data_IF_183953791209
#
_entry.id   IF_183953791209
#
_cell.length_a   1.000
_cell.length_b   1.000
_cell.length_c   1.000
_cell.angle_alpha   90.00
_cell.angle_beta   90.00
_cell.angle_gamma   90.00
#
_symmetry.space_group_name_H-M   'P 1'
#
loop_
_entity.id
_entity.type
_entity.pdbx_description
1 polymer ?
#
# COMPACT_ATOMS: atom_id res chain seq x y z
N UNK A 1 13.49 -31.85 -14.49
CA UNK A 1 14.41 -30.61 -13.93
C UNK A 1 13.46 -29.71 -12.56
N UNK A 2 13.96 -30.30 -11.61
CA UNK A 2 13.30 -30.08 -10.21
C UNK A 2 14.12 -29.96 -9.10
N UNK A 3 14.85 -29.45 -9.16
CA UNK A 3 15.86 -28.87 -8.26
C UNK A 3 16.70 -27.41 -7.33
N UNK A 4 16.07 -26.35 -8.01
CA UNK A 4 16.97 -25.06 -8.07
C UNK A 4 16.52 -23.84 -7.36
N UNK A 5 15.04 -24.53 -6.98
CA UNK A 5 13.91 -23.32 -6.12
C UNK A 5 14.33 -23.32 -4.87
N UNK A 6 15.04 -24.39 -3.97
CA UNK A 6 15.36 -24.45 -2.43
C UNK A 6 16.45 -23.85 -2.27
N UNK A 7 17.42 -22.91 -2.91
CA UNK A 7 18.23 -22.48 -2.07
C UNK A 7 18.31 -21.09 -1.71
N UNK A 8 16.97 -20.37 -2.01
CA UNK A 8 16.32 -19.19 -1.75
C UNK A 8 16.23 -18.20 -0.80
N UNK A 9 15.70 -19.52 0.08
CA UNK A 9 15.56 -18.78 1.95
C UNK A 9 16.73 -18.11 2.15
N UNK A 10 16.98 -16.98 2.75
CA UNK A 10 17.57 -17.02 3.99
C UNK A 10 17.59 -17.51 5.17
N UNK A 11 19.08 -18.21 5.76
CA UNK A 11 18.32 -19.07 6.93
C UNK A 11 17.99 -18.10 7.85
N UNK A 12 18.39 -16.69 7.96
CA UNK A 12 17.42 -15.87 8.67
C UNK A 12 17.49 -14.40 7.74
N UNK A 13 16.63 -13.70 8.10
CA UNK A 13 16.26 -12.59 7.69
C UNK A 13 17.19 -11.47 8.33
N UNK A 14 17.84 -10.49 6.97
CA UNK A 14 18.05 -9.29 7.95
C UNK A 14 17.81 -8.35 8.44
N UNK A 15 18.28 -7.49 9.16
CA UNK A 15 17.10 -6.57 10.36
C UNK A 15 16.59 -5.29 8.72
N UNK A 16 17.12 -5.46 7.92
CA UNK A 16 16.83 -4.53 6.60
C UNK A 16 15.36 -5.47 6.13
N UNK A 17 15.36 -6.99 6.12
CA UNK A 17 14.60 -7.50 5.47
C UNK A 17 13.20 -7.49 5.95
N UNK A 18 13.05 -7.46 7.87
CA UNK A 18 12.40 -7.12 8.79
C UNK A 18 11.67 -6.00 8.58
N UNK A 19 12.69 -5.78 8.74
CA UNK A 19 12.39 -3.31 8.52
C UNK A 19 11.17 -3.86 7.18
N UNK A 20 11.85 -4.07 6.21
CA UNK A 20 10.64 -4.04 4.74
C UNK A 20 9.48 -4.69 4.68
N UNK A 21 9.65 -6.18 5.32
CA UNK A 21 7.91 -6.98 5.47
C UNK A 21 7.52 -6.10 6.50
N UNK A 22 7.98 -5.76 7.68
CA UNK A 22 7.18 -5.03 9.01
C UNK A 22 6.33 -3.32 7.38
N UNK A 23 7.23 -2.74 6.76
CA UNK A 23 6.94 -1.68 6.53
C UNK A 23 5.75 -1.82 5.83
N UNK A 24 5.71 -3.02 4.95
CA UNK A 24 4.98 -3.69 3.92
C UNK A 24 3.92 -3.94 4.58
N UNK A 25 3.84 -4.82 5.53
CA UNK A 25 3.03 -5.22 6.49
C UNK A 25 1.76 -3.87 7.15
N UNK A 26 2.76 -3.08 7.21
CA UNK A 26 1.65 -1.40 7.49
C UNK A 26 1.22 -0.83 6.39
N UNK A 27 1.58 -1.00 5.17
CA UNK A 27 1.20 -0.63 4.01
C UNK A 27 -0.01 -1.30 3.42
N UNK A 28 0.03 -2.37 3.30
CA UNK A 28 -0.98 -3.41 3.08
C UNK A 28 -2.17 -3.37 4.02
N UNK A 29 -1.57 -3.28 5.37
CA UNK A 29 -3.08 -2.23 6.56
C UNK A 29 -3.51 -1.20 6.42
N UNK A 30 -2.81 0.06 6.19
CA UNK A 30 -3.19 1.29 5.22
C UNK A 30 -4.61 0.94 3.91
N UNK A 31 -4.07 0.29 3.20
CA UNK A 31 -4.53 -0.16 1.82
C UNK A 31 -6.61 -0.63 1.92
N UNK A 32 -5.90 -1.83 2.96
CA UNK A 32 -7.34 -2.39 3.35
C UNK A 32 -8.24 -1.72 4.24
N UNK A 33 -7.83 -0.60 5.19
CA UNK A 33 -8.39 0.66 5.70
C UNK A 33 -9.02 1.82 5.11
N UNK A 34 -8.37 2.05 4.44
CA UNK A 34 -8.37 2.72 2.82
C UNK A 34 -10.00 2.06 1.89
N UNK A 35 -9.89 0.97 1.64
CA UNK A 35 -10.82 0.45 1.21
C UNK A 35 -11.93 0.20 1.93
N UNK A 36 -11.78 -0.06 2.82
CA UNK A 36 -12.92 -0.14 3.62
C UNK A 36 -13.52 1.32 3.79
N UNK A 37 -13.06 2.17 3.96
CA UNK A 37 -12.91 3.42 4.31
C UNK A 37 -14.18 4.30 2.89
N UNK A 38 -13.34 3.98 1.89
CA UNK A 38 -14.06 3.97 0.54
C UNK A 38 -15.66 3.51 0.62
N UNK A 39 -15.64 2.08 0.98
CA UNK A 39 -16.71 1.26 0.70
C UNK A 39 -18.00 2.06 1.71
N UNK A 40 -17.54 2.85 3.05
CA UNK A 40 -18.69 3.18 4.14
C UNK A 40 -18.71 4.20 3.42
N UNK A 41 -17.72 5.40 2.72
CA UNK A 41 -18.38 6.60 2.48
C UNK A 41 -19.37 6.48 1.26
N UNK A 42 -19.03 5.80 0.12
CA UNK A 42 -19.85 5.19 -0.96
C UNK A 42 -21.20 4.76 -1.38
N UNK A 43 -20.98 3.67 0.30
CA UNK A 43 -21.97 2.92 0.53
C UNK A 43 -22.91 3.94 1.08
N UNK A 44 -22.93 5.13 1.84
CA UNK A 44 -23.43 5.99 2.64
C UNK A 44 -24.09 7.08 1.49
N UNK A 45 -23.55 7.05 0.69
CA UNK A 45 -23.73 8.20 -0.65
C UNK A 45 -24.90 7.38 -1.75
N UNK A 46 -24.15 6.53 -1.94
CA UNK A 46 -25.18 5.45 -2.90
C UNK A 46 -26.67 5.18 -2.36
N UNK A 47 -26.57 4.56 -0.61
CA UNK A 47 -27.76 4.77 0.10
C UNK A 47 -28.90 5.74 -0.51
N UNK A 48 -28.54 7.22 0.03
CA UNK A 48 -29.35 7.74 0.02
C UNK A 48 -29.75 8.44 -1.28
N UNK A 49 -28.69 8.73 -2.07
CA UNK A 49 -29.71 8.50 -3.80
C UNK A 49 -30.31 7.46 -4.06
N UNK A 50 -30.23 6.81 -3.93
CA UNK A 50 -31.43 5.67 -4.19
C UNK A 50 -32.63 5.78 -3.27
N UNK A 51 -32.54 6.25 -1.78
CA UNK A 51 -33.79 6.64 -1.21
C UNK A 51 -34.05 7.78 -1.83
N UNK A 52 -33.37 9.16 -2.10
CA UNK A 52 -33.87 10.10 -2.83
C UNK A 52 -34.60 9.79 -3.91
N UNK A 53 -34.29 8.96 -5.17
CA UNK A 53 -34.55 8.29 -6.42
C UNK A 53 -36.03 7.37 -6.18
N UNK A 54 -36.60 7.38 -4.95
CA UNK A 54 -37.67 6.46 -4.19
C UNK A 54 -36.93 4.54 -5.01
N UNK A 55 -35.93 4.27 -5.36
CA UNK A 55 -35.80 2.94 -5.53
C UNK A 55 -35.61 2.63 -4.27
N UNK A 56 -35.36 2.61 -3.02
CA UNK A 56 -35.73 2.17 -1.97
C UNK A 56 -36.49 3.02 -1.24
N UNK A 57 -37.84 1.67 -0.97
CA UNK A 57 -38.70 1.95 0.17
C UNK A 57 -38.87 1.63 1.63
N UNK A 58 -38.26 -0.02 1.65
CA UNK A 58 -38.48 -0.72 2.44
C UNK A 58 -36.96 -0.67 3.48
N UNK A 59 -37.42 -1.48 4.86
CA UNK A 59 -35.72 -1.77 5.43
C UNK A 59 -35.33 -2.73 4.53
N UNK A 60 -35.90 -3.63 4.13
CA UNK A 60 -35.36 -5.05 3.21
C UNK A 60 -34.80 -4.69 2.07
N UNK A 61 -35.06 -4.01 1.28
CA UNK A 61 -34.79 -3.09 0.30
C UNK A 61 -33.55 -2.81 0.42
N UNK A 62 -33.40 -1.37 1.74
CA UNK A 62 -32.65 -0.85 2.26
C UNK A 62 -31.36 -2.19 2.85
N UNK A 63 -30.99 -3.17 3.17
CA UNK A 63 -30.42 -4.26 3.42
C UNK A 63 -29.84 -5.00 2.23
N UNK A 64 -30.90 -5.33 1.42
CA UNK A 64 -30.66 -6.14 -0.02
C UNK A 64 -29.61 -4.93 -1.19
N UNK A 65 -29.89 -4.24 -1.07
CA UNK A 65 -29.11 -2.84 -1.78
C UNK A 65 -27.76 -2.43 -1.13
N UNK A 66 -27.78 -2.26 0.10
CA UNK A 66 -26.36 -2.43 1.21
C UNK A 66 -25.39 -3.77 1.39
N UNK A 67 -26.16 -4.71 1.20
CA UNK A 67 -25.36 -5.99 1.09
C UNK A 67 -24.64 -6.14 -0.44
N UNK A 68 -25.65 -5.38 -1.47
CA UNK A 68 -24.91 -5.38 -2.74
C UNK A 68 -23.60 -4.18 -3.21
N UNK A 69 -23.74 -3.41 -2.03
CA UNK A 69 -22.90 -2.05 -2.58
C UNK A 69 -21.75 -2.45 -1.91
N UNK A 70 -21.29 -3.39 -0.82
CA UNK A 70 -20.50 -3.88 0.01
C UNK A 70 -19.34 -5.04 -0.43
N UNK A 71 -20.12 -5.52 -1.77
CA UNK A 71 -19.36 -6.81 -2.58
C UNK A 71 -18.94 -5.74 -3.66
N UNK A 72 -18.86 -4.89 -3.91
CA UNK A 72 -18.33 -3.84 -4.81
C UNK A 72 -16.90 -4.08 -4.17
N UNK A 73 -15.98 -3.96 -5.90
CA UNK A 73 -14.30 -4.01 -5.49
C UNK A 73 -14.22 -2.47 -5.44
N UNK A 74 -13.29 -1.93 -4.84
CA UNK A 74 -12.82 -0.18 -4.87
C UNK A 74 -12.50 0.07 -6.55
N UNK A 75 -11.79 -0.52 -7.18
CA UNK A 75 -11.61 0.10 -8.67
C UNK A 75 -13.51 0.21 -9.40
N UNK A 76 -14.22 -0.36 -9.12
CA UNK A 76 -15.97 -0.51 -9.52
C UNK A 76 -16.06 0.82 -8.74
N UNK A 77 -15.99 0.84 -7.80
CA UNK A 77 -16.52 2.17 -6.89
C UNK A 77 -16.42 3.66 -7.38
N UNK A 78 -14.62 3.89 -7.40
CA UNK A 78 -14.00 4.78 -8.11
C UNK A 78 -14.43 5.13 -9.44
N UNK A 79 -14.75 3.86 -10.07
CA UNK A 79 -15.30 4.20 -11.32
C UNK A 79 -16.86 4.79 -11.94
N UNK A 80 -17.36 4.22 -10.71
CA UNK A 80 -18.85 4.92 -10.83
C UNK A 80 -18.70 6.02 -10.71
N UNK A 81 -18.18 6.90 -9.74
CA UNK A 81 -17.71 8.30 -9.21
C UNK A 81 -17.51 9.57 -10.24
N UNK A 82 -16.61 8.86 -11.04
CA UNK A 82 -16.27 9.86 -12.50
C UNK A 82 -17.28 10.82 -12.86
N UNK A 83 -18.43 10.56 -13.09
CA UNK A 83 -19.26 11.62 -13.28
C UNK A 83 -19.59 12.40 -12.04
N UNK A 84 -19.87 12.39 -10.89
CA UNK A 84 -20.34 13.18 -9.97
C UNK A 84 -19.57 14.00 -9.76
N UNK A 85 -20.61 15.43 -9.76
CA UNK A 85 -20.11 16.59 -10.09
C UNK A 85 -19.52 17.50 -8.37
N UNK A 86 -20.19 16.27 -7.39
CA UNK A 86 -19.63 16.69 -5.95
C UNK A 86 -17.77 16.28 -5.79
N UNK A 87 -16.94 15.61 -6.63
CA UNK A 87 -16.05 15.18 -6.67
C UNK A 87 -15.75 15.77 -7.90
N UNK A 88 -13.74 16.58 -6.94
CA UNK A 88 -12.84 17.14 -8.08
C UNK A 88 -12.49 16.55 -8.68
N UNK A 89 -11.86 17.06 -10.10
CA UNK A 89 -11.06 16.11 -10.75
C UNK A 89 -9.71 15.63 -10.51
N UNK A 90 -8.93 16.91 -8.81
CA UNK A 90 -8.01 16.23 -8.44
C UNK A 90 -8.17 15.19 -7.66
N UNK A 91 -9.31 14.96 -7.07
CA UNK A 91 -10.00 14.10 -5.86
C UNK A 91 -10.07 12.53 -6.77
N UNK A 92 -10.56 12.54 -7.95
CA UNK A 92 -10.41 11.77 -9.41
C UNK A 92 -8.95 10.93 -9.34
N UNK A 93 -8.28 12.11 -9.35
CA UNK A 93 -6.67 11.39 -10.10
C UNK A 93 -6.12 10.96 -8.42
N UNK A 94 -6.34 11.51 -7.24
CA UNK A 94 -6.03 11.04 -5.55
C UNK A 94 -6.11 9.44 -6.36
N UNK A 95 -7.69 9.15 -6.46
CA UNK A 95 -8.06 7.68 -6.10
C UNK A 95 -7.72 7.14 -6.86
N UNK A 96 -7.67 7.27 -8.27
CA UNK A 96 -6.45 6.73 -9.60
C UNK A 96 -5.33 6.03 -8.89
N UNK A 97 -4.81 6.72 -8.51
CA UNK A 97 -3.39 7.12 -8.00
C UNK A 97 -3.47 6.20 -7.21
N UNK A 98 -4.11 5.99 -5.69
CA UNK A 98 -4.45 5.17 -5.03
C UNK A 98 -4.55 3.65 -5.59
N UNK A 99 -5.64 4.00 -6.66
CA UNK A 99 -5.73 2.44 -6.85
C UNK A 99 -4.68 1.73 -7.63
N UNK A 100 -3.70 2.40 -8.31
CA UNK A 100 -2.54 1.64 -8.58
C UNK A 100 -1.49 1.46 -7.68
N UNK A 101 -1.94 2.54 -6.82
CA UNK A 101 -0.92 2.01 -5.66
C UNK A 101 -1.12 0.80 -4.88
N UNK A 102 -2.14 0.79 -4.65
CA UNK A 102 -2.54 -0.35 -3.73
C UNK A 102 -2.55 -1.77 -4.55
N UNK A 103 -2.66 -1.71 -6.51
CA UNK A 103 -2.24 -2.62 -7.00
C UNK A 103 -0.45 -3.46 -7.09
N UNK A 104 -0.11 -2.01 -6.88
CA UNK A 104 1.71 -2.22 -6.72
C UNK A 104 2.13 -3.06 -5.12
N UNK A 105 1.25 -2.44 -4.13
CA UNK A 105 1.74 -3.08 -2.83
C UNK A 105 0.98 -4.42 -3.22
N UNK A 106 -0.14 -4.71 -3.50
CA UNK A 106 -0.65 -6.19 -3.45
C UNK A 106 0.18 -7.15 -4.53
N UNK A 107 0.45 -6.84 -5.72
CA UNK A 107 1.18 -7.30 -6.57
C UNK A 107 2.56 -7.89 -6.30
N UNK A 108 3.23 -6.68 -6.44
CA UNK A 108 4.86 -6.25 -6.83
C UNK A 108 5.70 -5.97 -5.94
N UNK A 109 5.31 -4.85 -4.76
CA UNK A 109 6.19 -4.83 -3.68
C UNK A 109 6.74 -5.77 -2.90
N UNK A 110 5.64 -6.73 -2.49
CA UNK A 110 6.71 -8.33 -2.31
C UNK A 110 7.81 -8.45 -2.34
N UNK A 111 7.80 -8.67 -4.26
CA UNK A 111 8.82 -9.09 -4.85
C UNK A 111 10.03 -8.79 -4.60
N UNK A 112 10.65 -7.52 -3.93
CA UNK A 112 11.31 -6.32 -3.85
C UNK A 112 12.38 -6.86 -2.02
N UNK A 113 11.16 -7.42 -1.40
CA UNK A 113 11.78 -7.97 -0.14
C UNK A 113 12.19 -9.91 -0.76
N UNK A 114 11.75 -10.45 -1.35
CA UNK A 114 12.29 -11.77 -1.91
C UNK A 114 13.12 -11.87 -2.91
N UNK A 115 14.30 -11.03 -3.18
CA UNK A 115 15.06 -10.93 -3.53
C UNK A 115 15.57 -12.22 -4.58
N UNK A 116 15.12 -12.09 -5.94
CA UNK A 116 15.74 -13.34 -6.84
C UNK A 116 16.96 -12.98 -7.53
N UNK A 117 18.27 -13.51 -6.71
CA UNK A 117 19.05 -13.05 -7.50
C UNK A 117 19.03 -13.07 -9.44
N UNK A 118 19.56 -12.03 -9.89
CA UNK A 118 19.62 -12.18 -11.34
C UNK A 118 20.44 -13.12 -12.00
N UNK A 119 20.53 -13.72 -13.57
CA UNK A 119 21.31 -14.69 -13.57
C UNK A 119 22.55 -14.30 -13.70
N UNK A 120 22.94 -12.98 -13.81
CA UNK A 120 24.30 -12.19 -13.66
C UNK A 120 24.78 -12.81 -12.03
N UNK A 121 24.33 -12.27 -10.92
CA UNK A 121 24.43 -12.62 -9.82
C UNK A 121 24.97 -14.22 -9.40
N UNK A 122 24.11 -14.88 -10.06
CA UNK A 122 24.31 -16.63 -9.35
C UNK A 122 25.82 -17.03 -10.67
N UNK A 123 26.24 -15.89 -11.40
CA UNK A 123 27.95 -16.54 -11.84
C UNK A 123 28.56 -15.91 -11.04
N UNK A 124 28.39 -14.75 -10.34
CA UNK A 124 29.27 -14.41 -9.28
C UNK A 124 29.25 -15.20 -8.03
N UNK A 125 28.19 -15.95 -7.54
CA UNK A 125 27.85 -16.64 -6.49
C UNK A 125 28.81 -18.32 -7.12
N UNK A 126 28.35 -18.10 -7.97
CA UNK A 126 29.42 -19.72 -8.75
C UNK A 126 30.82 -19.14 -9.09
N UNK A 127 31.21 -18.10 -9.13
CA UNK A 127 32.93 -18.11 -8.95
C UNK A 127 33.46 -17.78 -7.32
N UNK A 128 32.44 -17.21 -6.66
CA UNK A 128 32.78 -17.68 -5.04
C UNK A 128 32.82 -18.61 -4.44
N UNK A 129 31.84 -19.30 -4.98
CA UNK A 129 31.22 -20.76 -4.55
C UNK A 129 32.97 -21.79 -5.25
N UNK A 130 33.68 -21.51 -6.31
CA UNK A 130 34.47 -21.93 -7.27
C UNK A 130 36.45 -22.19 -6.64
N UNK A 131 35.66 -20.78 -5.79
CA UNK A 131 37.45 -20.13 -5.36
C UNK A 131 37.26 -19.96 -3.97
N UNK A 132 36.38 -19.97 -3.00
CA UNK A 132 36.73 -19.56 -1.57
C UNK A 132 36.08 -20.72 -0.64
N UNK A 133 36.08 -21.48 0.32
CA UNK A 133 35.15 -21.51 1.38
C UNK A 133 34.76 -20.52 2.58
N UNK A 134 34.97 -19.98 2.16
CA UNK A 134 34.56 -18.23 2.97
C UNK A 134 32.89 -18.13 3.18
N UNK A 135 32.24 -18.93 3.77
CA UNK A 135 31.00 -18.61 3.63
C UNK A 135 30.50 -17.13 3.67
N UNK A 136 30.99 -16.28 5.05
CA UNK A 136 31.04 -15.09 5.41
C UNK A 136 31.44 -14.02 4.65
N UNK A 137 32.03 -14.60 3.62
CA UNK A 137 32.07 -13.42 2.56
C UNK A 137 30.98 -13.75 1.68
N UNK A 138 30.58 -14.55 1.06
CA UNK A 138 29.23 -15.01 0.41
C UNK A 138 28.25 -14.61 1.21
N UNK A 139 28.33 -14.41 2.36
CA UNK A 139 26.30 -14.30 3.07
C UNK A 139 26.77 -12.67 2.64
N UNK A 140 28.29 -12.09 3.40
CA UNK A 140 28.11 -10.38 3.09
C UNK A 140 27.79 -9.86 1.95
N UNK A 141 28.49 -10.17 1.31
CA UNK A 141 28.16 -9.89 -0.82
C UNK A 141 26.15 -10.12 -0.88
N UNK A 142 25.88 -11.19 -0.45
CA UNK A 142 24.64 -11.59 -0.49
C UNK A 142 23.63 -10.34 0.27
N UNK A 143 23.88 -10.17 1.53
CA UNK A 143 23.25 -9.20 2.33
C UNK A 143 23.63 -7.51 1.59
N UNK A 144 24.72 -7.41 0.79
CA UNK A 144 24.86 -5.90 -0.09
C UNK A 144 24.05 -6.23 -1.07
N UNK A 145 23.81 -7.20 -2.36
CA UNK A 145 23.18 -7.26 -3.49
C UNK A 145 21.53 -6.87 -2.88
N UNK A 146 21.33 -7.71 -1.72
CA UNK A 146 19.72 -7.69 -1.21
C UNK A 146 19.49 -6.16 -0.85
N UNK A 147 20.30 -5.53 -0.04
CA UNK A 147 20.43 -4.22 0.71
C UNK A 147 20.30 -3.19 -0.57
N UNK A 148 21.12 -3.32 -1.72
CA UNK A 148 21.13 -2.30 -3.08
C UNK A 148 19.49 -2.67 -3.52
N UNK A 149 18.97 -4.05 -3.77
CA UNK A 149 17.37 -4.38 -4.88
C UNK A 149 16.69 -3.47 -3.83
N UNK A 150 16.91 -3.41 -1.86
CA UNK A 150 15.76 -2.68 -1.32
C UNK A 150 15.77 -1.13 -1.94
N UNK A 151 17.10 -0.64 -1.86
CA UNK A 151 16.67 0.41 -1.64
C UNK A 151 16.52 1.02 -3.45
N UNK A 152 17.06 0.25 -4.37
CA UNK A 152 16.52 0.59 -5.67
C UNK A 152 14.59 0.67 -5.59
N UNK A 153 13.96 -0.31 -4.85
CA UNK A 153 12.88 -0.78 -5.01
C UNK A 153 11.84 0.48 -4.08
N UNK A 154 12.69 1.10 -2.75
CA UNK A 154 11.72 2.34 -2.21
C UNK A 154 11.13 3.03 -2.96
N UNK A 155 12.06 4.09 -3.31
CA UNK A 155 11.31 5.35 -3.67
C UNK A 155 10.06 5.04 -4.45
N UNK A 156 9.69 4.06 -5.20
CA UNK A 156 8.03 3.53 -6.10
C UNK A 156 7.26 2.72 -4.23
N UNK A 157 7.95 2.37 -3.63
CA UNK A 157 7.00 1.75 -2.26
C UNK A 157 6.79 3.19 -1.36
N UNK A 158 7.27 4.42 -1.32
CA UNK A 158 7.03 5.53 -0.49
C UNK A 158 6.18 6.13 -1.81
N UNK A 159 6.06 6.41 -2.92
CA UNK A 159 5.48 6.89 -3.91
C UNK A 159 4.01 6.32 -3.61
N UNK A 160 3.82 5.14 -4.01
CA UNK A 160 2.69 4.17 -3.31
C UNK A 160 2.29 4.43 -2.06
N UNK A 161 2.51 4.93 -0.97
CA UNK A 161 2.19 5.01 0.10
C UNK A 161 1.92 6.42 0.29
N UNK A 162 2.25 7.01 0.13
CA UNK A 162 1.86 9.05 -0.44
C UNK A 162 0.48 9.27 -1.24
N UNK A 163 0.23 8.41 -2.67
CA UNK A 163 -0.84 8.40 -2.64
C UNK A 163 -1.90 7.59 -2.04
N UNK A 164 -1.79 6.09 -1.47
CA UNK A 164 -2.71 5.88 -0.80
C UNK A 164 -3.29 6.57 0.01
N UNK A 165 -1.99 7.34 1.25
CA UNK A 165 -2.48 8.23 2.27
C UNK A 165 -3.23 9.79 1.67
N UNK A 166 -3.05 10.16 0.74
CA UNK A 166 -3.82 11.63 -0.23
C UNK A 166 -5.18 10.87 -0.79
N UNK A 167 -5.25 9.70 -1.11
CA UNK A 167 -7.14 9.48 -1.03
C UNK A 167 -7.50 9.21 0.09
N UNK A 168 -6.76 8.56 1.11
CA UNK A 168 -7.26 8.18 2.54
C UNK A 168 -7.70 9.62 3.31
N UNK A 169 -6.79 10.55 3.09
CA UNK A 169 -6.89 11.69 3.75
C UNK A 169 -8.38 12.31 3.37
N UNK A 170 -9.10 11.86 1.91
CA UNK A 170 -9.88 12.81 1.54
C UNK A 170 -11.02 11.66 2.06
N UNK A 171 -11.00 10.74 2.01
CA UNK A 171 -12.13 9.62 2.62
C UNK A 171 -12.34 10.03 4.00
N UNK A 172 -11.11 9.68 4.60
CA UNK A 172 -11.39 10.54 6.04
C UNK A 172 -12.21 11.72 6.45
N UNK A 173 -11.63 12.82 5.52
CA UNK A 173 -12.58 14.17 5.46
C UNK A 173 -13.97 13.84 5.63
N UNK A 174 -14.66 13.06 4.49
CA UNK A 174 -15.98 12.68 4.22
C UNK A 174 -16.22 11.90 5.51
N UNK A 175 -15.49 11.06 5.60
CA UNK A 175 -16.26 9.83 6.68
C UNK A 175 -16.66 10.49 8.11
N UNK A 176 -15.10 11.70 8.94
CA UNK A 176 -15.56 12.01 9.81
C UNK A 176 -16.85 13.66 10.15
N UNK A 177 -17.06 14.07 8.49
CA UNK A 177 -18.29 14.96 8.53
C UNK A 177 -19.45 14.28 8.21
N UNK A 178 -19.57 12.90 7.98
CA UNK A 178 -20.85 11.79 8.13
C UNK A 178 -20.94 11.56 9.59
N UNK A 179 -20.12 11.37 10.32
CA UNK A 179 -20.34 10.51 11.74
C UNK A 179 -20.68 12.38 12.29
N UNK A 180 -19.87 13.13 12.61
CA UNK A 180 -20.05 14.11 13.33
C UNK A 180 -20.21 15.65 13.10
N UNK A 181 -21.03 15.03 11.30
CA UNK A 181 -21.44 16.37 11.30
C UNK A 181 -20.68 18.00 11.07
N UNK A 182 -19.47 18.00 11.23
CA UNK A 182 -18.33 19.04 11.25
C UNK A 182 -17.52 18.90 10.31
N UNK A 183 -16.91 19.77 9.60
CA UNK A 183 -15.37 19.91 8.53
C UNK A 183 -14.42 19.42 9.80
N UNK A 184 -13.76 18.49 9.60
CA UNK A 184 -12.26 18.29 10.29
C UNK A 184 -11.61 19.32 10.78
N UNK A 185 -10.65 18.96 11.40
CA UNK A 185 -9.61 20.30 11.68
C UNK A 185 -8.64 20.79 10.71
N UNK A 186 -8.15 21.70 10.12
CA UNK A 186 -7.71 22.05 9.16
C UNK A 186 -6.11 21.43 9.24
N UNK A 187 -5.60 21.32 10.63
CA UNK A 187 -4.39 21.09 10.42
C UNK A 187 -3.95 19.44 11.15
N UNK A 188 -5.28 18.68 11.13
CA UNK A 188 -4.96 17.44 10.99
C UNK A 188 -5.28 17.05 9.44
N UNK A 189 -5.62 17.84 8.75
CA UNK A 189 -5.71 17.35 7.04
C UNK A 189 -4.33 17.67 6.78
N UNK A 190 -3.84 18.58 7.11
CA UNK A 190 -2.36 19.22 6.44
C UNK A 190 -1.41 18.21 6.69
N UNK A 191 -1.42 17.41 7.92
CA UNK A 191 -0.71 16.16 8.93
C UNK A 191 -0.43 15.07 8.21
N UNK A 192 -1.76 14.92 8.01
CA UNK A 192 -2.67 13.52 7.97
C UNK A 192 -1.56 12.54 6.99
N UNK A 193 -0.99 13.01 6.05
CA UNK A 193 -0.23 12.50 4.91
C UNK A 193 1.26 12.15 5.13
N UNK A 194 1.92 13.31 5.97
CA UNK A 194 3.13 13.11 6.71
C UNK A 194 3.35 12.05 7.53
N UNK A 195 1.91 11.88 8.30
CA UNK A 195 2.01 11.69 9.62
C UNK A 195 2.31 9.83 9.29
N UNK A 196 1.22 9.60 8.25
CA UNK A 196 1.12 8.21 7.70
C UNK A 196 1.81 7.77 7.43
N UNK A 197 2.38 8.57 6.26
CA UNK A 197 4.29 8.33 5.37
C UNK A 197 5.31 7.92 6.59
N UNK A 198 5.06 9.00 7.43
CA UNK A 198 6.29 8.65 8.19
C UNK A 198 5.72 7.19 9.15
N UNK A 199 4.58 6.60 9.74
CA UNK A 199 4.57 5.91 10.29
C UNK A 199 4.34 4.37 9.55
N UNK A 200 4.46 4.20 8.33
CA UNK A 200 4.87 3.41 7.43
C UNK A 200 5.97 3.07 7.04
N UNK A 201 6.67 3.98 7.08
CA UNK A 201 8.57 4.24 6.82
C UNK A 201 8.96 3.83 7.84
N UNK A 202 8.81 4.10 9.45
CA UNK A 202 9.66 4.02 10.14
C UNK A 202 10.35 2.57 10.56
N UNK A 203 9.89 1.35 10.32
CA UNK A 203 10.80 0.35 10.41
C UNK A 203 12.47 0.30 9.55
N UNK A 204 11.96 0.71 8.13
CA UNK A 204 12.91 1.15 7.28
C UNK A 204 14.25 2.04 7.40
N UNK A 205 13.35 3.34 8.20
CA UNK A 205 14.23 4.70 8.92
C UNK A 205 15.35 3.77 9.89
N UNK A 206 14.46 3.29 10.94
CA UNK A 206 15.19 2.56 12.48
C UNK A 206 15.99 1.73 11.94
N UNK A 207 16.40 0.55 10.84
CA UNK A 207 17.14 0.13 10.10
C UNK A 207 18.08 0.75 9.34
N UNK A 208 18.11 1.87 9.45
CA UNK A 208 19.14 2.21 8.64
C UNK A 208 19.17 2.67 6.68
N UNK A 209 18.10 1.69 6.47
CA UNK A 209 17.79 1.30 5.32
C UNK A 209 17.21 2.48 4.21
N UNK A 210 16.58 3.72 4.61
CA UNK A 210 16.14 5.28 4.27
C UNK A 210 16.66 6.24 5.55
N UNK A 211 17.53 7.26 4.82
CA UNK A 211 17.59 8.44 5.37
C UNK A 211 16.25 9.34 5.77
N UNK A 212 16.44 9.53 7.50
CA UNK A 212 15.25 10.18 7.87
C UNK A 212 15.49 11.90 6.82
N UNK A 213 14.64 12.02 6.65
CA UNK A 213 14.07 13.42 6.25
C UNK A 213 14.17 14.55 7.13
N UNK A 214 15.14 15.42 7.19
CA UNK A 214 15.36 16.44 7.62
C UNK A 214 13.81 17.43 7.58
N UNK A 215 13.06 18.03 8.70
CA UNK A 215 11.96 18.56 9.00
C UNK A 215 11.97 19.68 8.29
#
# INVERSE_FOLDING_TARGET
>A
MNGVVMWLQPAEFSAAHEAYFEALGRALGLTQNFEQSCKFVFGIWDLGKAREEGKIQTRDERRAYSEKLMGRMLGALVKSRRGDIDITDADKAAFEAAREARNYLAHEAAVVGLFIPPKYARRKLREIMRGSLDTAAIEKERTEMFHAHIRDGVPKFVEAIRAIAEADNIVSGWSYMIQEKDDRLPFVAERYVQSVVAWVLEPLRSAGVIHRERP
#
